data_IF_895952671340
#
_entry.id   IF_895952671340
#
_cell.length_a   1.000
_cell.length_b   1.000
_cell.length_c   1.000
_cell.angle_alpha   90.00
_cell.angle_beta   90.00
_cell.angle_gamma   90.00
#
_symmetry.space_group_name_H-M   'P 1'
#
loop_
_entity.id
_entity.type
_entity.pdbx_description
1 polymer ?
#
# COMPACT_ATOMS: atom_id res chain seq x y z
N UNK A 1 2.04 19.87 9.41
CA UNK A 1 1.06 18.87 9.83
C UNK A 1 0.26 19.11 10.70
N UNK A 2 -0.96 19.08 10.71
CA UNK A 2 -1.06 19.26 12.33
C UNK A 2 -0.97 18.35 13.46
N UNK A 3 -0.45 18.54 14.15
CA UNK A 3 -0.17 17.47 15.42
C UNK A 3 -1.61 17.46 16.23
N UNK A 4 -1.70 16.57 16.60
CA UNK A 4 -2.71 16.03 17.44
C UNK A 4 -2.54 16.56 18.65
N UNK A 5 -2.86 17.17 19.58
CA UNK A 5 -3.14 17.74 20.93
C UNK A 5 -3.66 17.04 21.94
N UNK A 6 -3.72 16.70 23.25
CA UNK A 6 -4.50 16.21 24.00
C UNK A 6 -5.99 17.40 24.21
N UNK A 7 -6.33 18.33 23.93
CA UNK A 7 -7.07 19.21 24.03
C UNK A 7 -8.23 18.75 22.68
N UNK A 8 -7.41 18.35 21.59
CA UNK A 8 -8.17 17.80 20.51
C UNK A 8 -8.69 16.25 20.84
N UNK A 9 -8.11 15.65 21.54
CA UNK A 9 -8.74 14.62 21.90
C UNK A 9 -9.99 14.52 22.84
N UNK A 10 -9.69 15.19 23.75
CA UNK A 10 -11.12 15.62 25.03
C UNK A 10 -12.41 16.26 24.18
N UNK A 11 -11.75 17.02 23.52
CA UNK A 11 -13.05 17.83 22.59
C UNK A 11 -13.80 17.13 21.87
N UNK A 12 -13.03 15.96 20.89
CA UNK A 12 -13.80 15.13 20.63
C UNK A 12 -14.59 13.84 21.35
N UNK A 13 -14.16 14.02 23.06
CA UNK A 13 -14.49 12.73 23.48
C UNK A 13 -13.98 11.63 23.65
N UNK A 14 -13.11 11.74 23.31
CA UNK A 14 -12.17 10.47 22.79
C UNK A 14 -11.79 9.67 24.47
N UNK A 15 -11.84 10.41 25.14
CA UNK A 15 -11.65 9.53 26.77
C UNK A 15 -12.68 8.54 27.46
N UNK A 16 -14.05 8.86 26.77
CA UNK A 16 -15.07 8.55 27.08
C UNK A 16 -15.34 7.08 26.78
N UNK A 17 -14.96 5.47 27.58
CA UNK A 17 -15.17 4.40 27.57
C UNK A 17 -16.60 3.94 27.48
N UNK A 18 -16.83 2.17 27.73
CA UNK A 18 -17.80 1.90 27.99
C UNK A 18 -18.07 1.32 28.91
N UNK A 19 -19.47 1.01 28.67
CA UNK A 19 -20.18 0.92 30.81
C UNK A 19 -19.13 -0.16 31.39
N UNK A 20 -18.62 0.07 32.81
CA UNK A 20 -17.90 -0.97 33.17
C UNK A 20 -18.02 -2.57 33.60
N UNK A 21 -19.56 -2.64 33.51
CA UNK A 21 -20.10 -4.16 33.29
C UNK A 21 -20.00 -4.56 32.30
N UNK A 22 -19.20 -3.69 30.91
CA UNK A 22 -19.02 -4.18 29.11
C UNK A 22 -17.82 -4.42 29.19
N UNK A 23 -16.69 -3.84 30.69
CA UNK A 23 -15.38 -3.67 30.14
C UNK A 23 -14.44 -5.23 29.80
N UNK A 24 -13.45 -5.04 29.06
CA UNK A 24 -12.48 -5.95 29.05
C UNK A 24 -11.15 -5.88 29.91
N UNK A 25 -10.95 -7.04 30.97
CA UNK A 25 -10.03 -6.86 32.05
C UNK A 25 -8.28 -6.41 31.53
N UNK A 26 -8.29 -6.91 30.72
CA UNK A 26 -7.14 -6.60 29.43
C UNK A 26 -6.41 -5.25 29.02
N UNK A 27 -7.87 -4.39 29.25
CA UNK A 27 -7.94 -2.75 28.61
C UNK A 27 -7.37 -1.97 30.15
N UNK A 28 -7.22 -2.58 31.44
CA UNK A 28 -6.67 -1.71 32.77
C UNK A 28 -6.07 -1.00 32.17
N UNK A 29 -4.58 -1.61 31.59
CA UNK A 29 -3.15 -0.63 31.46
C UNK A 29 -4.19 0.64 30.99
N UNK A 30 -5.23 1.02 30.33
CA UNK A 30 -5.01 2.03 29.53
C UNK A 30 -6.39 2.97 30.06
N UNK A 31 -7.16 2.40 30.95
CA UNK A 31 -8.21 2.53 31.64
C UNK A 31 -7.80 3.91 32.86
N UNK A 32 -7.88 5.17 32.59
CA UNK A 32 -7.66 6.40 33.93
C UNK A 32 -8.25 6.08 34.96
N UNK A 33 -9.74 6.06 34.85
CA UNK A 33 -10.58 5.94 36.28
C UNK A 33 -12.11 5.38 35.97
N UNK A 34 -12.41 5.81 36.68
CA UNK A 34 -14.11 4.98 36.58
C UNK A 34 -14.87 6.11 36.89
N UNK A 35 -15.16 6.59 36.61
CA UNK A 35 -16.84 7.67 37.07
C UNK A 35 -17.87 7.45 36.38
N UNK A 36 -19.20 8.05 37.27
CA UNK A 36 -20.43 7.07 37.26
C UNK A 36 -20.45 6.19 36.34
N UNK A 37 -20.08 5.04 36.71
CA UNK A 37 -20.23 3.56 36.01
C UNK A 37 -19.42 3.86 34.57
N UNK A 38 -18.97 4.38 34.11
CA UNK A 38 -18.29 4.18 32.99
C UNK A 38 -16.94 4.59 32.82
N UNK A 39 -15.60 3.63 31.97
CA UNK A 39 -14.72 3.61 31.83
C UNK A 39 -13.99 4.95 31.59
N UNK A 40 -12.83 5.84 32.28
CA UNK A 40 -12.41 6.82 31.66
C UNK A 40 -10.82 6.71 31.02
N UNK A 41 -10.71 6.47 29.91
CA UNK A 41 -9.79 5.81 29.05
C UNK A 41 -8.37 6.90 29.08
N UNK A 42 -7.41 6.96 29.31
CA UNK A 42 -5.91 7.87 30.14
C UNK A 42 -5.34 8.21 28.41
N UNK A 43 -5.74 9.29 28.17
CA UNK A 43 -5.63 10.23 27.26
C UNK A 43 -3.69 10.32 26.11
N UNK A 44 -3.12 10.43 27.62
CA UNK A 44 -1.51 10.34 27.53
C UNK A 44 -0.87 9.55 26.85
N UNK A 45 -1.71 8.18 27.85
CA UNK A 45 -1.38 6.92 26.59
C UNK A 45 -1.86 6.87 25.26
N UNK A 46 -3.04 6.79 24.84
CA UNK A 46 -3.93 7.02 23.59
C UNK A 46 -2.93 7.93 22.54
N UNK A 47 -2.64 9.25 23.16
CA UNK A 47 -1.93 10.40 22.45
C UNK A 47 -0.45 9.33 22.04
N UNK A 48 0.12 8.68 22.68
CA UNK A 48 1.69 8.43 22.77
C UNK A 48 1.25 7.08 21.80
N UNK A 49 0.40 6.31 21.91
CA UNK A 49 0.29 5.16 21.55
C UNK A 49 -0.12 5.56 19.66
N UNK A 50 -0.81 7.01 19.42
CA UNK A 50 -1.47 7.48 18.16
C UNK A 50 -0.19 7.81 17.81
N UNK A 51 0.39 8.28 17.93
CA UNK A 51 2.15 9.10 17.77
C UNK A 51 2.61 7.64 16.72
N UNK A 52 2.53 6.60 17.62
CA UNK A 52 3.47 5.46 17.44
C UNK A 52 2.48 5.00 15.81
N UNK A 53 1.20 4.63 16.17
CA UNK A 53 0.78 4.31 15.21
C UNK A 53 1.11 4.81 13.72
N UNK A 54 1.08 6.36 13.75
CA UNK A 54 1.29 7.12 12.50
C UNK A 54 2.07 7.17 12.10
N UNK A 55 3.61 6.87 12.92
CA UNK A 55 4.66 6.37 12.26
C UNK A 55 4.93 5.32 11.27
N UNK A 56 4.75 4.29 12.52
CA UNK A 56 4.37 2.60 11.61
C UNK A 56 3.29 3.32 10.52
N UNK A 57 2.41 3.48 10.20
CA UNK A 57 1.79 3.87 9.17
C UNK A 57 2.49 4.82 8.08
N UNK A 58 3.06 5.25 8.31
CA UNK A 58 4.10 6.08 7.23
C UNK A 58 5.02 5.02 7.19
N UNK A 59 5.59 4.49 7.86
CA UNK A 59 6.54 3.21 6.97
C UNK A 59 6.03 2.43 6.25
N UNK A 60 5.07 2.24 6.94
CA UNK A 60 4.47 0.89 5.79
C UNK A 60 3.85 1.26 4.44
N UNK A 61 3.39 2.48 4.23
CA UNK A 61 2.84 3.23 3.29
C UNK A 61 4.04 3.40 2.34
N UNK A 62 5.16 3.81 2.94
CA UNK A 62 6.17 4.04 2.42
C UNK A 62 7.27 2.88 1.54
N UNK A 63 7.54 2.05 1.94
CA UNK A 63 7.24 1.01 1.92
C UNK A 63 6.47 0.55 0.03
N UNK A 64 5.62 0.88 -0.10
CA UNK A 64 4.81 0.55 -1.06
C UNK A 64 3.64 -0.13 -0.44
N UNK A 65 3.30 -0.36 0.47
CA UNK A 65 2.07 -0.78 0.80
C UNK A 65 0.74 -0.09 0.69
N UNK A 66 -0.02 -0.72 0.56
CA UNK A 66 -1.86 -0.27 0.68
C UNK A 66 -2.49 -0.51 1.64
N UNK A 67 -2.94 0.67 2.56
CA UNK A 67 -3.97 0.28 3.03
C UNK A 67 -4.95 0.10 3.26
N UNK A 68 -5.84 -0.49 3.90
CA UNK A 68 -7.22 -1.17 3.65
C UNK A 68 -8.21 -0.71 5.42
N UNK A 69 -8.71 0.15 5.12
CA UNK A 69 -9.40 0.71 6.12
C UNK A 69 -11.38 0.12 6.18
N UNK A 70 -11.39 -0.22 7.67
CA UNK A 70 -12.32 -1.37 8.00
C UNK A 70 -13.31 -0.30 9.33
N UNK A 71 -14.49 -0.60 8.85
CA UNK A 71 -15.63 -0.09 10.04
C UNK A 71 -16.80 -0.25 9.46
N UNK A 72 -17.27 -1.12 9.99
CA UNK A 72 -19.01 -1.23 9.54
C UNK A 72 -19.92 -0.51 10.49
N UNK A 73 -19.38 0.44 11.73
CA UNK A 73 -20.20 0.94 12.72
C UNK A 73 -20.95 2.12 12.12
N UNK A 74 -22.17 2.24 11.84
CA UNK A 74 -23.02 3.27 11.83
C UNK A 74 -22.19 5.10 11.85
N UNK A 75 -21.53 5.20 12.25
CA UNK A 75 -21.15 6.39 12.99
C UNK A 75 -19.75 6.39 12.49
N UNK A 76 -19.17 5.22 11.91
CA UNK A 76 -17.89 5.38 11.09
C UNK A 76 -17.56 5.18 9.72
N UNK A 77 -18.88 5.10 8.85
CA UNK A 77 -18.92 4.78 7.56
C UNK A 77 -18.47 5.66 6.81
N UNK A 78 -19.53 6.82 6.95
CA UNK A 78 -19.29 7.74 6.16
C UNK A 78 -18.15 8.55 6.21
N UNK A 79 -17.06 8.46 7.38
CA UNK A 79 -15.98 8.67 7.58
C UNK A 79 -14.57 8.10 7.05
N UNK A 80 -15.29 6.70 7.26
CA UNK A 80 -14.12 5.88 6.81
C UNK A 80 -14.26 5.83 4.97
N UNK A 81 -15.22 5.89 4.29
CA UNK A 81 -15.64 6.01 3.11
C UNK A 81 -14.63 7.66 2.75
N UNK A 82 -15.22 8.75 3.15
CA UNK A 82 -14.39 10.04 2.67
C UNK A 82 -13.11 9.79 2.89
N UNK A 83 -12.20 9.61 3.91
CA UNK A 83 -10.91 9.68 4.06
C UNK A 83 -10.27 8.79 3.68
N UNK A 84 -10.89 7.34 3.21
CA UNK A 84 -9.99 6.62 2.75
C UNK A 84 -10.48 7.19 1.12
N UNK A 85 -11.39 7.57 0.06
CA UNK A 85 -10.68 8.54 -0.90
C UNK A 85 -10.07 9.05 -0.84
N UNK A 86 -10.30 10.44 -0.13
CA UNK A 86 -8.99 11.48 0.36
C UNK A 86 -7.47 11.01 -0.51
N UNK A 87 -6.95 9.28 0.50
CA UNK A 87 -6.07 9.54 0.35
C UNK A 87 -5.80 8.52 -0.80
N UNK A 88 -6.87 8.15 -1.16
CA UNK A 88 -6.72 6.99 -2.45
C UNK A 88 -6.46 5.54 -2.11
N UNK A 89 -7.02 5.33 -0.89
CA UNK A 89 -6.96 3.68 -0.36
C UNK A 89 -8.39 3.17 -0.42
N UNK A 90 -8.50 1.85 -0.12
CA UNK A 90 -9.37 0.99 -0.13
C UNK A 90 -10.15 1.08 1.17
N UNK A 91 -11.35 0.79 1.37
CA UNK A 91 -12.27 1.16 2.11
C UNK A 91 -13.56 -0.47 2.29
N UNK A 92 -13.78 -1.24 3.88
CA UNK A 92 -14.47 -1.41 3.94
C UNK A 92 -15.75 -1.41 4.82
N UNK A 93 -16.83 -0.21 4.08
CA UNK A 93 -17.78 0.55 5.46
C UNK A 93 -19.14 0.27 5.46
N UNK A 94 -19.61 -1.15 4.92
CA UNK A 94 -21.11 -1.37 4.71
C UNK A 94 -21.31 -3.12 5.46
N UNK A 95 -20.25 -4.16 5.19
CA UNK A 95 -20.26 -5.15 5.49
C UNK A 95 -19.08 -6.16 5.28
N UNK A 96 -18.00 -6.26 6.39
CA UNK A 96 -17.19 -7.50 5.82
C UNK A 96 -17.39 -8.95 5.74
N UNK A 97 -17.06 -9.03 4.47
CA UNK A 97 -17.46 -10.50 3.63
C UNK A 97 -16.55 -11.45 4.42
N UNK A 98 -16.76 -12.72 4.89
CA UNK A 98 -16.02 -13.53 5.28
C UNK A 98 -14.81 -13.76 4.39
N UNK A 99 -14.06 -14.22 4.30
CA UNK A 99 -13.07 -14.56 3.53
C UNK A 99 -12.38 -13.32 2.33
N UNK A 100 -12.62 -12.12 3.06
CA UNK A 100 -12.42 -10.86 2.21
C UNK A 100 -10.81 -11.26 1.91
N UNK A 101 -9.91 -11.33 3.18
CA UNK A 101 -8.28 -11.47 2.82
C UNK A 101 -8.15 -12.59 2.73
N UNK A 102 -8.52 -13.72 3.01
CA UNK A 102 -8.25 -15.49 3.23
C UNK A 102 -8.89 -15.84 2.31
N UNK A 103 -9.50 -15.75 1.62
CA UNK A 103 -10.25 -16.10 -0.21
C UNK A 103 -10.43 -14.92 -1.17
N UNK A 104 -9.22 -14.42 -1.00
CA UNK A 104 -8.88 -12.92 -1.64
C UNK A 104 -9.52 -13.12 -3.72
N UNK A 105 -9.08 -14.50 -3.82
CA UNK A 105 -9.16 -14.90 -5.35
C UNK A 105 -10.93 -14.63 -5.59
N UNK A 106 -11.47 -15.65 -4.27
CA UNK A 106 -13.15 -15.62 -4.71
C UNK A 106 -13.62 -14.36 -4.62
N UNK A 107 -13.42 -13.29 -3.97
CA UNK A 107 -14.04 -11.55 -3.92
C UNK A 107 -13.51 -11.55 -5.01
N UNK A 108 -12.25 -11.26 -5.46
CA UNK A 108 -12.25 -10.71 -6.93
C UNK A 108 -13.12 -11.45 -8.30
N UNK A 109 -12.98 -12.49 -8.55
CA UNK A 109 -14.10 -13.13 -9.08
C UNK A 109 -15.75 -12.31 -8.69
N UNK A 110 -16.01 -12.09 -7.47
CA UNK A 110 -16.94 -11.05 -7.09
C UNK A 110 -16.75 -9.45 -7.97
N UNK A 111 -15.78 -9.22 -8.21
CA UNK A 111 -15.66 -7.50 -8.12
C UNK A 111 -15.86 -7.81 -10.06
N UNK A 112 -14.97 -9.03 -10.28
CA UNK A 112 -15.12 -8.89 -11.57
C UNK A 112 -16.72 -9.34 -12.14
N UNK A 113 -17.21 -10.14 -11.62
CA UNK A 113 -18.72 -9.93 -11.93
C UNK A 113 -19.49 -8.99 -11.53
N UNK A 114 -19.62 -7.94 -10.94
CA UNK A 114 -20.08 -6.43 -10.71
C UNK A 114 -19.80 -5.58 -12.11
N UNK A 115 -18.45 -5.60 -12.12
CA UNK A 115 -17.76 -4.98 -13.09
C UNK A 115 -18.29 -5.26 -14.73
N UNK A 116 -18.59 -6.91 -15.25
CA UNK A 116 -19.25 -7.41 -16.22
C UNK A 116 -20.72 -6.71 -16.09
N UNK A 117 -21.77 -7.09 -14.97
CA UNK A 117 -22.92 -6.53 -15.35
C UNK A 117 -22.90 -4.54 -15.57
N UNK A 118 -21.95 -4.04 -15.04
CA UNK A 118 -21.51 -2.78 -15.22
C UNK A 118 -21.01 -2.65 -16.81
N UNK A 119 -20.56 -3.52 -17.39
CA UNK A 119 -20.52 -3.15 -18.34
C UNK A 119 -21.50 -3.62 -20.08
N UNK A 120 -22.03 -4.26 -18.72
CA UNK A 120 -23.40 -5.21 -19.79
C UNK A 120 -24.16 -3.65 -20.17
N UNK A 121 -24.20 -3.14 -18.98
CA UNK A 121 -25.74 -2.04 -18.56
C UNK A 121 -25.08 -0.84 -19.92
N UNK A 122 -23.81 -0.11 -19.84
CA UNK A 122 -23.23 0.72 -20.70
C UNK A 122 -23.28 0.13 -22.38
N UNK A 123 -22.93 -1.08 -22.41
CA UNK A 123 -22.51 -2.14 -23.92
C UNK A 123 -24.18 -1.66 -24.61
N UNK A 124 -25.21 -1.56 -23.87
CA UNK A 124 -26.58 -1.89 -24.65
C UNK A 124 -27.49 -2.86 -24.64
N UNK A 125 -26.20 -4.15 -23.79
CA UNK A 125 -26.66 -5.51 -24.08
C UNK A 125 -28.31 -5.68 -23.17
N UNK A 126 -28.76 -5.01 -21.92
CA UNK A 126 -29.85 -4.58 -21.54
C UNK A 126 -30.60 -4.60 -22.02
N UNK A 127 -30.73 -4.04 -23.16
CA UNK A 127 -31.76 -3.95 -24.08
C UNK A 127 -32.32 -5.20 -24.97
N UNK A 128 -31.02 -5.99 -24.89
CA UNK A 128 -31.70 -7.49 -25.71
C UNK A 128 -32.21 -8.14 -24.84
N UNK A 129 -31.93 -8.22 -23.35
CA UNK A 129 -32.46 -9.12 -22.24
C UNK A 129 -33.97 -9.03 -22.02
N UNK A 130 -34.55 -10.06 -21.51
CA UNK A 130 -35.70 -9.89 -21.09
C UNK A 130 -36.12 -8.99 -20.10
N UNK A 131 -37.07 -8.22 -19.61
CA UNK A 131 -37.36 -6.84 -18.27
C UNK A 131 -36.92 -8.08 -16.98
N UNK A 132 -37.51 -9.10 -17.26
CA UNK A 132 -37.62 -9.83 -16.06
C UNK A 132 -35.72 -10.30 -15.30
N UNK A 133 -35.10 -10.33 -16.61
CA UNK A 133 -33.77 -10.69 -16.37
C UNK A 133 -32.84 -9.29 -16.12
N UNK A 134 -33.28 -8.38 -16.82
CA UNK A 134 -32.28 -7.12 -16.30
C UNK A 134 -32.70 -6.75 -15.14
N UNK A 135 -34.26 -6.41 -14.35
CA UNK A 135 -34.56 -6.52 -12.96
C UNK A 135 -33.20 -7.94 -11.66
N UNK A 136 -33.20 -8.83 -12.53
CA UNK A 136 -32.42 -9.78 -11.52
C UNK A 136 -30.84 -9.20 -11.58
N UNK A 137 -30.06 -8.80 -13.10
CA UNK A 137 -28.98 -8.36 -13.17
C UNK A 137 -28.65 -7.01 -12.34
N UNK A 138 -29.75 -6.01 -12.44
CA UNK A 138 -29.74 -4.96 -11.45
C UNK A 138 -29.14 -4.89 -9.98
N UNK A 139 -30.66 -5.94 -9.62
CA UNK A 139 -30.72 -5.84 -8.10
C UNK A 139 -29.34 -7.02 -7.73
N UNK A 140 -28.85 -7.72 -8.88
CA UNK A 140 -27.58 -8.38 -8.49
C UNK A 140 -26.00 -7.18 -8.23
N UNK A 141 -26.60 -6.39 -9.06
CA UNK A 141 -25.24 -5.29 -9.49
C UNK A 141 -25.36 -4.36 -8.07
N UNK A 142 -26.99 -4.09 -8.18
CA UNK A 142 -26.62 -3.28 -6.61
C UNK A 142 -26.20 -3.56 -5.34
N UNK A 143 -26.47 -4.81 -5.20
CA UNK A 143 -26.04 -6.11 -3.88
C UNK A 143 -24.70 -5.68 -4.19
N UNK A 144 -23.94 -6.08 -4.94
CA UNK A 144 -22.36 -6.31 -5.05
C UNK A 144 -21.93 -4.95 -5.04
N UNK A 145 -22.28 -4.03 -5.62
CA UNK A 145 -21.62 -2.56 -5.62
C UNK A 145 -21.35 -2.01 -4.14
N UNK A 146 -22.92 -2.10 -3.28
CA UNK A 146 -23.19 -1.58 -1.94
C UNK A 146 -22.09 -2.49 -1.23
N UNK A 147 -21.61 -3.20 -1.09
CA UNK A 147 -20.49 -4.17 -0.72
C UNK A 147 -19.06 -4.14 -1.07
N UNK A 148 -18.79 -3.92 -2.17
CA UNK A 148 -17.51 -4.09 -2.45
C UNK A 148 -16.88 -2.84 -3.36
N UNK A 149 -17.60 -1.81 -3.90
CA UNK A 149 -17.60 -0.56 -4.36
C UNK A 149 -15.94 0.07 -3.63
N UNK A 150 -16.12 -0.23 -2.54
CA UNK A 150 -14.98 0.88 -1.50
C UNK A 150 -13.38 -0.70 -1.33
N UNK A 151 -13.54 -2.05 -2.41
CA UNK A 151 -12.19 -2.84 -2.66
C UNK A 151 -12.34 -3.09 -3.92
N UNK A 152 -12.99 -2.36 -4.92
CA UNK A 152 -13.01 -2.53 -6.35
C UNK A 152 -11.64 -2.60 -7.03
N UNK A 153 -11.27 -1.72 -6.44
CA UNK A 153 -9.83 -1.02 -7.22
C UNK A 153 -8.50 -2.31 -6.23
N UNK A 154 -8.63 -3.00 -5.42
CA UNK A 154 -7.80 -3.50 -4.94
C UNK A 154 -7.42 -4.77 -5.61
N UNK A 155 -5.93 -4.43 -5.83
CA UNK A 155 -5.36 -5.47 -7.13
C UNK A 155 -4.51 -6.44 -6.29
N UNK A 156 -3.99 -6.43 -5.16
CA UNK A 156 -3.77 -7.01 -4.27
C UNK A 156 -3.91 -7.16 -2.75
N UNK A 157 -3.45 -7.80 -1.76
CA UNK A 157 -3.82 -8.08 -0.52
C UNK A 157 -2.94 -6.59 -0.05
N UNK A 158 -3.46 -5.95 0.73
CA UNK A 158 -3.55 -4.73 1.99
C UNK A 158 -2.41 -5.16 2.55
N UNK A 159 -0.74 -4.11 2.83
CA UNK A 159 0.30 -3.72 3.30
C UNK A 159 -0.02 -4.31 5.06
N UNK A 160 -1.51 -3.06 5.43
CA UNK A 160 -1.68 -3.18 6.59
C UNK A 160 -3.62 -2.83 6.76
N UNK A 161 -4.12 -3.01 7.69
CA UNK A 161 -5.44 -2.79 7.97
C UNK A 161 -5.73 -2.00 9.09
N UNK A 162 -6.69 -1.05 8.65
CA UNK A 162 -7.04 -0.39 9.70
C UNK A 162 -8.55 -0.40 10.09
N UNK A 163 -8.60 -0.52 11.61
CA UNK A 163 -9.92 -1.35 12.22
C UNK A 163 -10.59 -0.13 12.80
N UNK A 164 -11.87 -0.05 12.64
CA UNK A 164 -12.62 0.96 13.96
C UNK A 164 -13.75 0.07 14.45
N UNK A 165 -13.69 -0.26 15.63
CA UNK A 165 -14.48 -1.19 16.63
C UNK A 165 -14.12 -2.21 16.07
N UNK A 166 -13.11 -3.26 16.77
CA UNK A 166 -12.32 -4.43 16.71
C UNK A 166 -13.10 -5.32 16.96
N UNK A 167 -14.39 -5.61 18.18
CA UNK A 167 -15.71 -6.06 18.80
C UNK A 167 -16.11 -6.72 17.55
N UNK A 168 -16.94 -5.61 16.83
CA UNK A 168 -17.48 -5.45 15.45
C UNK A 168 -17.07 -6.10 14.38
N UNK A 169 -15.85 -5.87 14.20
CA UNK A 169 -15.16 -6.58 12.81
C UNK A 169 -13.85 -7.66 13.08
N UNK A 170 -14.24 -8.44 14.41
CA UNK A 170 -13.56 -9.76 14.69
C UNK A 170 -13.26 -10.17 13.69
N UNK A 171 -14.16 -11.04 12.72
CA UNK A 171 -13.83 -11.42 11.36
C UNK A 171 -12.47 -11.05 10.73
N UNK A 172 -12.20 -9.91 10.10
CA UNK A 172 -11.35 -8.84 9.85
C UNK A 172 -9.76 -9.17 10.55
N UNK A 173 -10.21 -8.62 11.83
CA UNK A 173 -8.80 -8.72 12.33
C UNK A 173 -8.40 -10.06 12.38
N UNK A 174 -9.26 -11.34 13.03
CA UNK A 174 -8.61 -12.76 12.48
C UNK A 174 -8.31 -13.54 11.24
N UNK A 175 -8.81 -12.72 10.05
CA UNK A 175 -8.42 -12.57 8.95
C UNK A 175 -6.97 -12.37 8.92
N UNK A 176 -6.44 -11.02 9.15
CA UNK A 176 -5.16 -9.80 8.94
C UNK A 176 -4.07 -10.98 9.30
N UNK A 177 -5.03 -11.46 11.06
CA UNK A 177 -3.34 -11.85 11.63
C UNK A 177 -3.41 -13.21 11.29
N UNK A 178 -4.00 -14.49 10.44
CA UNK A 178 -4.09 -15.52 9.93
C UNK A 178 -3.25 -15.31 8.81
N UNK A 179 -2.66 -13.86 7.80
CA UNK A 179 -2.15 -13.36 6.27
C UNK A 179 -0.88 -12.87 6.91
N UNK A 180 -0.68 -12.37 8.44
CA UNK A 180 0.15 -11.60 8.97
C UNK A 180 0.54 -10.13 8.40
N UNK A 181 -0.76 -9.73 7.81
CA UNK A 181 -1.29 -8.04 8.03
C UNK A 181 -1.11 -8.25 8.95
N UNK A 182 -0.39 -6.59 9.51
CA UNK A 182 -0.51 -5.62 10.64
C UNK A 182 -1.55 -5.12 10.87
N UNK A 183 -2.14 -4.72 11.52
CA UNK A 183 -3.68 -4.42 12.17
C UNK A 183 -2.97 -2.85 13.01
N UNK A 184 -3.35 -2.39 13.04
CA UNK A 184 -3.62 -0.94 13.54
C UNK A 184 -6.06 -0.59 13.57
N UNK A 185 -6.03 -0.39 15.13
CA UNK A 185 -7.36 -0.34 15.34
C UNK A 185 -7.65 0.65 16.39
N UNK A 186 -8.51 1.23 16.07
CA UNK A 186 -9.32 2.15 17.54
C UNK A 186 -9.56 0.89 18.55
N UNK A 187 -9.43 1.10 19.60
CA UNK A 187 -9.78 0.20 20.96
C UNK A 187 -10.55 0.80 22.05
N UNK A 188 -11.50 0.27 22.03
CA UNK A 188 -12.64 1.19 23.39
C UNK A 188 -12.10 0.05 24.11
N UNK A 189 -12.87 0.14 25.46
CA UNK A 189 -12.61 0.04 27.06
C UNK A 189 -13.25 -2.02 27.07
N UNK A 190 -14.12 -1.93 26.01
CA UNK A 190 -14.65 -3.23 25.79
C UNK A 190 -14.37 -4.44 25.08
N UNK A 191 -13.25 -4.10 24.48
CA UNK A 191 -12.13 -4.62 23.33
C UNK A 191 -11.28 -5.45 23.90
N UNK A 192 -10.64 -6.25 23.22
CA UNK A 192 -9.33 -7.30 23.15
C UNK A 192 -8.38 -6.42 22.55
N UNK A 193 -7.05 -5.95 23.13
CA UNK A 193 -5.95 -5.53 22.67
C UNK A 193 -5.07 -6.31 22.22
N UNK A 194 -5.00 -7.48 22.78
CA UNK A 194 -4.05 -8.14 22.30
C UNK A 194 -3.86 -8.87 20.52
N UNK A 195 -4.83 -8.58 19.88
CA UNK A 195 -5.02 -9.11 18.48
C UNK A 195 -4.58 -8.35 17.54
N UNK A 196 -3.89 -6.45 18.01
CA UNK A 196 -3.86 -5.72 17.52
C UNK A 196 -2.23 -5.25 17.65
N UNK A 197 -1.95 -4.85 16.57
CA UNK A 197 0.13 -4.99 16.46
C UNK A 197 -0.02 -3.15 16.98
N UNK A 198 -1.14 -1.94 16.65
CA UNK A 198 -1.02 -1.04 16.91
C UNK A 198 -2.42 -0.53 17.49
N UNK A 199 -2.41 -0.63 18.59
CA UNK A 199 -3.87 -0.65 19.42
C UNK A 199 -3.79 1.35 19.60
N UNK A 200 -5.31 1.96 19.47
CA UNK A 200 -5.34 2.94 19.45
C UNK A 200 -6.54 2.97 20.85
N UNK A 201 -6.28 3.21 22.00
CA UNK A 201 -7.19 3.07 22.99
C UNK A 201 -7.97 4.69 22.81
N UNK A 202 -9.55 4.61 22.16
CA UNK A 202 -10.13 5.54 21.75
C UNK A 202 -11.86 5.25 21.72
N UNK A 203 -12.87 6.13 22.77
CA UNK A 203 -13.85 5.86 22.21
C UNK A 203 -14.13 5.67 20.69
N UNK A 204 -15.13 4.52 20.62
CA UNK A 204 -15.45 3.86 19.14
C UNK A 204 -16.96 4.54 18.37
N UNK A 205 -17.74 4.84 19.65
CA UNK A 205 -18.84 5.91 19.38
C UNK A 205 -19.20 6.61 19.31
N UNK A 206 -18.11 7.63 19.57
CA UNK A 206 -18.39 9.20 19.25
C UNK A 206 -17.90 9.79 17.92
N UNK A 207 -18.77 10.43 16.95
CA UNK A 207 -18.26 10.64 15.44
C UNK A 207 -16.73 11.29 15.49
N UNK A 208 -17.30 12.59 16.31
CA UNK A 208 -15.80 13.07 16.36
C UNK A 208 -14.54 12.88 16.57
N UNK A 209 -14.64 11.49 17.55
CA UNK A 209 -13.13 10.87 18.10
C UNK A 209 -13.01 9.63 16.50
N UNK A 210 -13.84 9.26 16.06
CA UNK A 210 -13.75 8.38 14.84
C UNK A 210 -13.25 9.58 13.40
N UNK A 211 -13.23 10.70 13.43
CA UNK A 211 -13.26 11.56 12.60
C UNK A 211 -12.11 11.78 12.53
N UNK A 212 -11.51 12.77 14.19
CA UNK A 212 -10.21 12.90 14.45
C UNK A 212 -9.01 11.75 14.12
N UNK A 213 -9.38 10.56 14.06
CA UNK A 213 -8.20 9.49 14.22
C UNK A 213 -8.39 8.98 12.79
N UNK A 214 -9.02 8.83 12.54
CA UNK A 214 -9.52 8.42 10.79
C UNK A 214 -8.57 9.29 10.12
N UNK A 215 -8.87 10.51 10.20
CA UNK A 215 -7.88 11.37 9.65
C UNK A 215 -6.52 11.70 9.48
N UNK A 216 -6.46 11.81 10.86
CA UNK A 216 -5.31 11.73 11.26
C UNK A 216 -3.77 10.79 10.60
N UNK A 217 -4.88 9.24 10.85
CA UNK A 217 -4.44 8.06 10.13
C UNK A 217 -4.20 8.25 8.19
N UNK A 218 -5.44 9.15 7.90
CA UNK A 218 -5.35 9.34 6.43
C UNK A 218 -4.36 10.24 5.96
N UNK A 219 -3.81 11.31 6.77
CA UNK A 219 -2.97 11.67 6.51
C UNK A 219 -1.42 11.53 6.89
N UNK A 220 -1.12 10.35 8.09
CA UNK A 220 -0.43 9.57 7.81
C UNK A 220 -0.03 8.55 6.43
N UNK A 221 -0.59 8.17 5.62
CA UNK A 221 -0.67 7.33 4.37
C UNK A 221 -0.30 8.59 3.50
N UNK A 222 -0.66 9.25 3.26
CA UNK A 222 -0.74 10.61 2.58
C UNK A 222 0.78 10.84 2.51
N UNK A 223 1.51 11.00 3.51
CA UNK A 223 2.54 11.42 3.94
C UNK A 223 3.32 10.23 3.49
N UNK A 224 3.18 9.26 4.14
CA UNK A 224 4.11 8.24 3.36
C UNK A 224 3.93 7.47 2.05
N UNK A 225 3.17 7.91 0.99
CA UNK A 225 2.67 8.08 -0.28
C UNK A 225 4.03 9.37 -0.75
N UNK A 226 3.94 10.26 -0.30
CA UNK A 226 5.04 11.04 -1.12
C UNK A 226 6.15 10.70 -0.31
N UNK A 227 6.61 10.40 0.40
CA UNK A 227 7.58 9.57 0.71
C UNK A 227 7.73 8.49 0.17
N UNK A 228 7.06 7.29 -0.51
CA UNK A 228 7.34 6.45 -1.68
C UNK A 228 7.84 6.92 -2.60
N UNK A 229 7.04 8.13 -3.21
CA UNK A 229 7.19 8.50 -4.74
C UNK A 229 8.71 9.18 -4.76
N UNK A 230 9.27 9.90 -3.24
CA UNK A 230 10.61 10.25 -3.37
C UNK A 230 11.72 9.23 -3.82
N UNK A 231 11.57 8.57 -3.25
CA UNK A 231 12.47 7.03 -2.85
C UNK A 231 12.58 6.37 -4.26
N UNK A 232 11.35 6.55 -4.55
CA UNK A 232 11.22 5.74 -6.12
C UNK A 232 11.70 6.35 -7.26
N UNK A 233 11.51 7.74 -6.73
CA UNK A 233 12.30 8.48 -7.99
C UNK A 233 13.72 8.44 -8.33
N UNK A 234 14.53 8.89 -6.44
CA UNK A 234 15.97 8.34 -6.56
C UNK A 234 16.60 7.02 -6.94
N UNK A 235 15.38 6.01 -6.81
CA UNK A 235 16.04 4.56 -7.19
C UNK A 235 15.82 4.75 -8.69
N UNK A 236 14.96 4.90 -9.63
CA UNK A 236 15.02 5.68 -11.24
C UNK A 236 16.44 6.14 -11.26
N UNK A 237 16.50 7.24 -10.52
CA UNK A 237 17.83 8.42 -11.34
C UNK A 237 19.16 7.56 -10.87
N UNK A 238 19.24 6.63 -9.92
CA UNK A 238 20.04 5.87 -9.51
C UNK A 238 20.77 4.57 -10.57
N UNK A 239 19.43 4.47 -11.02
CA UNK A 239 19.12 3.01 -11.65
C UNK A 239 19.96 3.59 -13.42
N UNK A 240 19.64 4.92 -14.09
CA UNK A 240 19.91 5.53 -15.13
C UNK A 240 21.05 5.96 -14.83
N UNK A 241 21.83 6.37 -13.73
CA UNK A 241 23.18 6.99 -13.87
C UNK A 241 23.93 5.78 -13.32
N UNK A 242 23.89 4.67 -13.31
CA UNK A 242 24.41 3.14 -13.06
C UNK A 242 24.43 2.72 -14.70
N UNK A 243 23.52 2.56 -15.61
CA UNK A 243 22.65 2.36 -16.65
C UNK A 243 24.12 3.33 -17.77
N UNK A 244 24.09 4.58 -17.29
CA UNK A 244 25.00 5.53 -18.34
C UNK A 244 26.47 4.87 -18.33
N UNK A 245 27.21 5.23 -16.73
CA UNK A 245 28.42 4.89 -16.46
C UNK A 245 28.58 3.14 -17.00
N UNK A 246 27.67 2.05 -17.33
CA UNK A 246 28.20 0.76 -17.77
C UNK A 246 28.32 1.07 -19.05
N UNK A 247 27.10 1.62 -20.06
CA UNK A 247 27.30 2.27 -21.49
C UNK A 247 29.06 2.87 -21.61
N UNK A 248 28.91 3.83 -21.18
CA UNK A 248 30.80 4.33 -21.27
C UNK A 248 31.56 3.83 -20.92
N UNK A 249 31.77 2.66 -20.10
CA UNK A 249 32.26 1.82 -20.07
C UNK A 249 32.78 0.81 -21.05
N UNK A 250 31.57 0.63 -21.44
CA UNK A 250 31.59 -0.69 -22.59
C UNK A 250 31.93 0.01 -23.53
N UNK A 251 31.62 1.15 -24.23
CA UNK A 251 32.04 1.96 -24.95
C UNK A 251 33.57 2.07 -24.83
N UNK A 252 34.35 2.63 -24.23
CA UNK A 252 35.70 2.67 -23.88
C UNK A 252 36.67 1.36 -23.68
N UNK A 253 35.74 -0.02 -23.61
CA UNK A 253 36.21 -0.91 -24.21
C UNK A 253 36.62 -1.54 -25.12
N UNK A 254 35.39 -0.96 -26.31
CA UNK A 254 35.41 -1.28 -27.38
C UNK A 254 36.36 -0.79 -28.34
N UNK A 255 36.45 0.70 -27.59
CA UNK A 255 36.98 1.95 -28.59
C UNK A 255 38.76 1.21 -28.62
N UNK A 256 39.07 1.34 -27.15
CA UNK A 256 40.64 0.23 -26.72
C UNK A 256 40.52 -1.17 -27.87
N UNK A 257 39.73 -2.11 -27.84
CA UNK A 257 39.95 -2.73 -28.80
C UNK A 257 39.77 -2.82 -30.10
N UNK A 258 39.62 -1.91 -30.64
CA UNK A 258 39.20 -1.15 -32.26
C UNK A 258 40.87 -0.58 -32.22
N UNK A 259 41.15 0.31 -31.70
CA UNK A 259 42.43 1.20 -31.31
C UNK A 259 43.82 0.02 -31.29
N UNK A 260 43.62 -1.31 -30.38
CA UNK A 260 44.68 -2.24 -30.30
C UNK A 260 44.79 -2.96 -31.49
N UNK A 261 44.08 -3.33 -32.26
CA UNK A 261 43.08 -4.12 -33.83
C UNK A 261 43.83 -3.54 -34.99
N UNK A 262 43.90 -1.85 -34.56
CA UNK A 262 44.74 -1.08 -35.81
C UNK A 262 46.00 -1.13 -35.84
N UNK A 263 46.74 -0.88 -34.66
CA UNK A 263 48.20 -0.58 -34.21
C UNK A 263 48.49 -2.37 -34.54
N UNK A 264 47.61 -3.17 -34.23
CA UNK A 264 48.65 -4.33 -34.84
C UNK A 264 48.62 -5.21 -36.40
N UNK A 265 47.19 -4.46 -36.91
CA UNK A 265 47.59 -4.60 -38.30
C UNK A 265 48.02 -3.46 -39.23
N UNK A 266 48.86 -2.15 -38.80
CA UNK A 266 49.89 -1.64 -38.87
C UNK A 266 51.42 -2.14 -38.90
N UNK A 267 51.46 -2.52 -37.76
CA UNK A 267 52.63 -3.15 -37.64
C UNK A 267 53.22 -4.20 -38.40
N UNK A 268 51.67 -5.53 -38.55
CA UNK A 268 52.06 -6.23 -39.35
C UNK A 268 52.00 -5.70 -41.11
N UNK A 269 52.10 -4.73 -40.95
CA UNK A 269 51.82 -3.96 -43.27
C UNK A 269 53.25 -3.54 -42.69
N UNK A 270 54.15 -3.31 -41.57
CA UNK A 270 55.44 -2.71 -42.04
C UNK A 270 56.53 -3.83 -41.73
N UNK A 271 56.03 -4.95 -41.15
CA UNK A 271 57.12 -6.43 -41.03
C UNK A 271 56.68 -6.48 -42.53
N UNK A 272 55.38 -6.65 -43.51
CA UNK A 272 55.62 -7.13 -44.46
C UNK A 272 56.15 -6.31 -45.76
N UNK A 273 56.23 -4.95 -45.38
CA UNK A 273 56.70 -4.41 -46.12
C UNK A 273 58.47 -4.57 -46.16
N UNK A 274 59.11 -4.50 -44.87
CA UNK A 274 60.25 -5.14 -44.72
C UNK A 274 61.24 -6.34 -45.35
N UNK A 275 60.26 -7.14 -45.41
CA UNK A 275 60.28 -8.80 -46.04
C UNK A 275 60.15 -8.13 -47.48
N UNK A 276 59.44 -7.93 -48.14
CA UNK A 276 59.86 -7.73 -49.43
C UNK A 276 60.87 -7.06 -50.34
N UNK A 277 61.48 -5.95 -49.43
CA UNK A 277 62.49 -5.00 -49.16
C UNK A 277 63.95 -6.16 -49.28
N UNK A 278 63.45 -6.85 -48.12
CA UNK A 278 64.96 -8.17 -47.96
C UNK A 278 65.48 -8.82 -49.31
N UNK A 279 64.02 -9.36 -49.98
CA UNK A 279 64.22 -10.61 -51.40
C UNK A 279 64.57 -9.41 -52.47
N UNK A 280 64.34 -7.95 -52.72
CA UNK A 280 64.88 -7.71 -53.73
C UNK A 280 66.24 -7.37 -53.87
N UNK A 281 67.15 -7.38 -52.82
CA UNK A 281 68.34 -6.66 -52.93
C UNK A 281 69.42 -7.93 -53.05
N UNK A 282 68.87 -9.22 -53.77
CA UNK A 282 69.74 -10.55 -53.62
C UNK A 282 69.19 -11.52 -55.23
N UNK A 283 69.37 -10.10 -56.34
CA UNK A 283 69.47 -10.54 -57.55
C UNK A 283 70.95 -9.98 -58.06
N UNK A 284 71.66 -10.75 -58.46
CA UNK A 284 72.84 -10.16 -58.69
C UNK A 284 73.04 -10.35 -60.23
N UNK A 285 73.60 -9.68 -61.32
CA UNK A 285 73.69 -10.46 -62.76
C UNK A 285 75.40 -10.65 -62.72
N UNK A 286 75.22 -12.42 -63.11
CA UNK A 286 76.47 -12.89 -64.11
C UNK A 286 76.06 -13.93 -64.76
N UNK A 287 76.29 -13.74 -66.03
CA UNK A 287 77.14 -14.34 -66.83
C UNK A 287 76.65 -14.04 -68.46
N UNK A 288 77.56 -13.14 -69.17
CA UNK A 288 77.67 -13.16 -70.21
C UNK A 288 78.59 -14.91 -71.22
N UNK A 289 77.80 -15.58 -71.14
CA UNK A 289 78.87 -16.29 -73.00
C UNK A 289 77.31 -17.19 -73.08
#
# INVERSE_FOLDING_TARGET
>A
MATIELTHLIEAGAHFGHLTRRWNPKMKPYIFMEKNGIHIIDLKKSLGLLNLAYHEMVEAVSQGGSILFVGTKKQAKGVIESEAQRCGMNSVSERWLGGMLTNFSTIRKSVKRLQNIEKQETDGTFEKITKKERLFLTRERDKLKKILEGVETMAKLPGAVFVVDIKKEDIAVKEAKRLNIPVFAMVDTNCDPDPIDYAIPANDDAVKTIELIIKHMADAVIEGQAKHKERRAEEVAERERSRKEHHEETDQSEDKKISKKHLKRRDKKEDDISEEKADSDHKDPSSEK
#
